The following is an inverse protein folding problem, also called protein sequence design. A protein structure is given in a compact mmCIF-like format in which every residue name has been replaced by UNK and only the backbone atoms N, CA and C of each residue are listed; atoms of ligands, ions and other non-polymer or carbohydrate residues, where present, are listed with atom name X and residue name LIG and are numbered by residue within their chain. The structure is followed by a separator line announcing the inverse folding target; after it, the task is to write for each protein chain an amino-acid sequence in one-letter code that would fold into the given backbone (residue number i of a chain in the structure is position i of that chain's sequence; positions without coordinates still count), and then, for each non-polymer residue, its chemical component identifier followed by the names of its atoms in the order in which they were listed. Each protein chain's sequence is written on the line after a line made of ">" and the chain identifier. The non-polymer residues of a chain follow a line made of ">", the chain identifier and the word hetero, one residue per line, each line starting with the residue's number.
data_IF_695918139173
#
_entry.id   IF_695918139173
#
_cell.length_a   1.000
_cell.length_b   1.000
_cell.length_c   1.000
_cell.angle_alpha   90.00
_cell.angle_beta   90.00
_cell.angle_gamma   90.00
#
_symmetry.space_group_name_H-M   'P 1'
#
loop_
_entity.id
_entity.type
_entity.pdbx_description
1 polymer ?
#
# COMPACT_ATOMS: atom_id res chain seq x y z
N UNK A 1 19.89 3.16 19.11
CA UNK A 1 18.47 4.00 19.75
C UNK A 1 18.40 3.35 21.07
N UNK A 2 18.12 4.25 22.16
CA UNK A 2 17.90 3.61 23.72
C UNK A 2 16.69 3.09 23.81
N UNK A 3 16.20 2.25 24.90
CA UNK A 3 15.11 1.65 25.02
C UNK A 3 13.60 2.72 25.20
N UNK A 4 14.40 3.49 25.64
CA UNK A 4 13.48 4.64 26.04
C UNK A 4 12.71 5.33 24.74
N UNK A 5 13.86 5.32 23.54
CA UNK A 5 13.40 5.75 22.54
C UNK A 5 12.19 5.33 21.55
N UNK A 6 12.43 4.07 22.08
CA UNK A 6 11.43 3.16 21.08
C UNK A 6 10.14 2.57 21.67
N UNK A 7 10.47 3.07 23.07
CA UNK A 7 8.59 2.87 23.63
C UNK A 7 8.21 4.06 23.50
N UNK A 8 8.52 5.25 23.55
CA UNK A 8 7.81 6.70 22.95
C UNK A 8 7.19 6.56 21.31
N UNK A 9 7.84 5.50 20.52
CA UNK A 9 7.37 5.61 18.85
C UNK A 9 6.41 4.66 18.89
N UNK A 10 6.55 3.35 19.82
CA UNK A 10 5.72 1.98 19.99
C UNK A 10 4.20 3.12 20.24
N UNK A 11 4.32 3.89 21.71
CA UNK A 11 3.73 4.78 22.28
C UNK A 11 2.68 5.05 20.79
N UNK A 12 3.64 5.98 20.59
CA UNK A 12 3.07 7.22 19.38
C UNK A 12 2.04 6.77 18.17
N UNK A 13 2.63 5.31 18.02
CA UNK A 13 1.99 4.46 16.83
C UNK A 13 0.65 3.50 17.31
N UNK A 14 0.09 3.92 18.37
CA UNK A 14 -0.74 3.15 19.09
C UNK A 14 -1.89 3.48 19.12
N UNK A 15 -2.95 3.26 17.96
CA UNK A 15 -4.31 3.84 17.98
C UNK A 15 -5.30 4.52 18.69
N UNK A 16 -4.89 3.07 19.63
CA UNK A 16 -6.32 3.05 21.13
C UNK A 16 -5.45 4.41 22.00
N UNK A 17 -4.57 5.03 21.98
CA UNK A 17 -3.92 5.94 22.90
C UNK A 17 -4.04 7.43 22.32
N UNK A 18 -4.37 8.21 22.59
CA UNK A 18 -4.69 9.56 22.38
C UNK A 18 -3.33 10.19 22.54
N UNK A 19 -2.35 11.15 22.00
CA UNK A 19 -1.66 11.80 22.23
C UNK A 19 -1.44 12.88 23.17
N UNK A 20 -1.04 12.79 24.30
CA UNK A 20 -0.92 13.84 25.47
C UNK A 20 -0.59 15.16 25.24
N UNK A 21 0.43 15.61 24.70
CA UNK A 21 0.80 16.80 23.83
C UNK A 21 1.58 17.41 22.79
N UNK A 22 2.29 18.33 22.53
CA UNK A 22 3.01 18.66 21.35
C UNK A 22 3.94 17.68 20.67
N UNK A 23 4.77 16.93 21.97
CA UNK A 23 5.93 16.38 20.83
C UNK A 23 5.44 15.02 20.43
N UNK A 24 4.53 14.74 21.50
CA UNK A 24 3.97 12.85 21.19
C UNK A 24 2.91 13.38 19.69
N UNK A 25 2.37 14.07 20.11
CA UNK A 25 1.20 14.35 18.14
C UNK A 25 2.35 14.55 17.47
N UNK A 26 3.42 15.41 17.36
CA UNK A 26 4.14 15.19 16.13
C UNK A 26 4.69 14.14 16.37
N UNK A 27 5.10 13.06 16.67
CA UNK A 27 5.45 11.31 16.56
C UNK A 27 4.78 10.89 16.32
N UNK A 28 3.56 10.82 16.56
CA UNK A 28 2.82 10.27 16.34
C UNK A 28 2.23 10.53 14.91
N UNK A 29 2.16 12.25 14.07
CA UNK A 29 1.86 11.91 13.20
C UNK A 29 3.32 11.85 11.63
N UNK A 30 4.23 11.84 12.81
CA UNK A 30 5.20 11.43 11.57
C UNK A 30 5.66 9.57 11.71
N UNK A 31 5.04 9.01 12.89
CA UNK A 31 4.71 7.43 12.60
C UNK A 31 4.13 7.15 11.08
N UNK A 32 3.72 7.79 10.32
CA UNK A 32 3.12 7.33 8.54
C UNK A 32 4.07 7.28 7.82
N UNK A 33 5.42 7.90 8.24
CA UNK A 33 6.46 7.79 7.34
C UNK A 33 6.77 5.54 7.23
N UNK A 34 6.58 5.55 8.77
CA UNK A 34 7.05 3.82 8.95
C UNK A 34 6.23 3.14 8.29
N UNK A 35 4.50 3.46 8.38
CA UNK A 35 3.48 2.84 7.66
C UNK A 35 3.86 2.57 6.09
N UNK A 36 4.19 4.23 5.32
CA UNK A 36 4.32 4.06 4.27
C UNK A 36 5.47 3.62 3.91
N UNK A 37 6.41 3.02 4.11
CA UNK A 37 7.58 2.34 4.09
C UNK A 37 7.40 0.54 4.31
N UNK A 38 6.71 0.56 5.23
CA UNK A 38 5.91 -0.80 5.59
C UNK A 38 5.48 -0.88 4.11
N UNK A 39 4.37 -0.29 3.62
CA UNK A 39 3.25 -0.51 2.39
C UNK A 39 4.57 -0.75 1.27
N UNK A 40 5.18 0.13 0.66
CA UNK A 40 6.25 0.06 -0.05
C UNK A 40 7.22 -1.30 -0.56
N UNK A 41 7.79 -1.20 0.88
CA UNK A 41 8.74 -2.37 0.82
C UNK A 41 7.69 -3.80 0.42
N UNK A 42 6.45 -3.92 1.28
CA UNK A 42 6.07 -4.79 0.93
C UNK A 42 5.04 -4.81 -0.14
N UNK A 43 4.58 -3.96 -0.94
CA UNK A 43 4.10 -4.19 -1.90
C UNK A 43 5.31 -4.10 -3.08
N UNK A 44 6.31 -4.04 -3.10
CA UNK A 44 7.48 -4.70 -3.98
C UNK A 44 7.48 -5.92 -4.43
N UNK A 45 7.14 -6.75 -3.18
CA UNK A 45 7.24 -7.93 -3.11
C UNK A 45 6.08 -8.58 -4.31
N UNK A 46 5.07 -8.79 -4.54
CA UNK A 46 4.47 -9.14 -5.65
C UNK A 46 4.91 -8.78 -6.98
N UNK A 47 5.07 -7.37 -6.88
CA UNK A 47 5.98 -6.72 -8.18
C UNK A 47 7.09 -7.29 -8.54
N UNK A 48 8.00 -7.95 -7.82
CA UNK A 48 8.87 -8.66 -8.14
C UNK A 48 8.96 -9.53 -8.58
N UNK A 49 7.76 -10.34 -7.82
CA UNK A 49 7.79 -12.09 -8.36
C UNK A 49 7.22 -11.80 -9.26
N UNK A 50 6.10 -11.03 -9.95
CA UNK A 50 5.32 -10.74 -11.51
C UNK A 50 6.50 -10.46 -12.38
N UNK A 51 7.15 -9.93 -11.92
CA UNK A 51 8.17 -9.65 -12.87
C UNK A 51 9.14 -11.37 -13.60
N UNK A 52 9.15 -11.85 -12.39
CA UNK A 52 10.22 -13.05 -12.46
C UNK A 52 9.29 -14.22 -12.55
N UNK A 53 7.93 -14.72 -12.30
CA UNK A 53 7.31 -15.50 -12.63
C UNK A 53 7.19 -16.32 -13.36
N UNK A 54 6.63 -15.39 -14.78
CA UNK A 54 5.95 -15.78 -15.98
C UNK A 54 4.58 -15.73 -16.01
N UNK A 55 3.75 -15.37 -14.74
CA UNK A 55 2.19 -15.29 -14.19
C UNK A 55 1.58 -14.09 -14.72
N UNK A 56 2.14 -13.50 -16.34
CA UNK A 56 0.97 -12.61 -16.93
C UNK A 56 0.61 -13.48 -18.14
N UNK A 57 1.93 -14.42 -18.36
CA UNK A 57 1.50 -15.67 -19.34
C UNK A 57 -0.20 -16.59 -19.36
N UNK A 58 -0.64 -16.66 -18.12
CA UNK A 58 -1.28 -17.55 -17.53
C UNK A 58 -2.14 -16.40 -16.75
N UNK A 59 -2.36 -15.60 -16.75
CA UNK A 59 -2.94 -14.80 -16.13
C UNK A 59 -4.45 -13.99 -17.46
N UNK A 60 -3.60 -13.91 -17.84
CA UNK A 60 -4.47 -13.12 -19.47
C UNK A 60 -4.79 -14.55 -20.69
N UNK A 61 -4.62 -15.69 -20.18
CA UNK A 61 -5.44 -16.68 -20.95
C UNK A 61 -6.79 -16.57 -21.06
N UNK A 62 -7.00 -16.78 -19.67
CA UNK A 62 -8.46 -16.47 -19.63
C UNK A 62 -9.32 -15.86 -20.31
N UNK A 63 -8.54 -14.40 -20.32
CA UNK A 63 -9.07 -13.20 -21.06
C UNK A 63 -9.06 -13.21 -22.38
N UNK A 64 -7.89 -13.65 -23.20
CA UNK A 64 -8.12 -13.98 -24.06
C UNK A 64 -9.18 -14.78 -24.79
N UNK A 65 -9.55 -15.48 -24.15
CA UNK A 65 -10.34 -16.61 -24.54
C UNK A 65 -11.95 -16.56 -24.45
N UNK A 66 -11.82 -15.16 -23.13
CA UNK A 66 -13.36 -14.56 -22.88
C UNK A 66 -13.46 -13.31 -24.51
N UNK A 67 -12.19 -12.92 -25.09
CA UNK A 67 -12.30 -12.19 -26.19
C UNK A 67 -12.72 -12.88 -27.58
N UNK A 68 -12.34 -13.94 -27.66
CA UNK A 68 -12.70 -14.99 -28.47
C UNK A 68 -11.68 -14.61 -29.85
N UNK A 69 -10.58 -14.52 -29.00
CA UNK A 69 -9.24 -14.12 -30.67
C UNK A 69 -8.86 -15.62 -30.84
N UNK A 70 -8.53 -15.53 -32.13
CA UNK A 70 -8.28 -16.37 -32.86
C UNK A 70 -6.83 -16.72 -32.44
N UNK A 71 -6.16 -17.72 -33.00
CA UNK A 71 -5.14 -18.74 -32.42
C UNK A 71 -3.31 -17.60 -32.83
N UNK A 72 -3.60 -16.99 -33.85
CA UNK A 72 -2.60 -16.05 -34.23
C UNK A 72 -3.08 -14.89 -33.58
N UNK A 73 -3.62 -14.38 -33.14
CA UNK A 73 -4.38 -13.09 -32.27
C UNK A 73 -3.57 -13.16 -31.27
N UNK A 74 -4.09 -14.68 -30.18
CA UNK A 74 -3.38 -14.69 -29.25
C UNK A 74 -1.78 -14.41 -29.28
N UNK A 75 -1.23 -15.46 -29.84
CA UNK A 75 0.24 -15.11 -30.34
C UNK A 75 0.94 -14.21 -30.15
N UNK A 76 0.06 -12.97 -31.48
CA UNK A 76 0.84 -11.61 -31.51
C UNK A 76 0.66 -11.03 -30.26
N UNK A 77 -0.33 -11.15 -28.95
CA UNK A 77 -0.84 -10.53 -27.88
C UNK A 77 -0.05 -10.50 -27.43
N UNK A 78 0.75 -12.26 -27.34
CA UNK A 78 1.51 -12.92 -25.91
C UNK A 78 2.60 -12.10 -26.19
N UNK A 79 3.32 -12.03 -27.89
CA UNK A 79 4.77 -11.52 -27.75
C UNK A 79 5.13 -9.87 -27.64
N UNK A 80 3.47 -9.24 -28.19
CA UNK A 80 3.43 -7.73 -27.87
C UNK A 80 3.42 -7.11 -26.41
N UNK A 81 3.04 -8.33 -25.30
CA UNK A 81 2.98 -8.14 -23.90
C UNK A 81 4.03 -8.26 -23.46
N UNK A 82 4.74 -9.96 -23.81
CA UNK A 82 6.21 -9.96 -23.38
C UNK A 82 7.45 -9.10 -23.47
N UNK A 83 7.25 -7.69 -24.93
CA UNK A 83 7.66 -6.68 -24.19
C UNK A 83 7.39 -5.79 -23.42
N UNK A 84 6.12 -5.20 -23.70
CA UNK A 84 5.58 -4.17 -22.52
C UNK A 84 5.63 -4.54 -21.27
N UNK A 85 5.15 -5.85 -21.26
CA UNK A 85 5.09 -5.84 -19.47
C UNK A 85 5.96 -5.89 -18.26
N UNK A 86 7.48 -5.67 -19.15
CA UNK A 86 8.57 -5.34 -17.52
C UNK A 86 8.66 -4.33 -17.73
N UNK A 87 8.57 -3.57 -19.12
CA UNK A 87 8.28 -2.01 -19.00
C UNK A 87 7.54 -1.27 -17.91
N UNK A 88 5.96 -2.12 -18.05
CA UNK A 88 5.04 -1.98 -17.22
C UNK A 88 5.15 -1.92 -15.56
N UNK A 89 5.50 -3.08 -15.25
CA UNK A 89 5.92 -3.52 -13.63
C UNK A 89 6.86 -2.54 -13.54
N UNK A 90 8.31 -2.28 -14.18
CA UNK A 90 9.37 -1.69 -14.03
C UNK A 90 9.34 0.17 -13.58
N UNK A 91 8.22 0.46 -14.41
CA UNK A 91 7.73 1.91 -14.20
C UNK A 91 6.90 1.98 -12.97
N UNK A 92 6.08 1.17 -13.12
CA UNK A 92 5.28 0.68 -11.83
C UNK A 92 5.66 0.86 -10.35
N UNK A 93 6.83 0.10 -10.66
CA UNK A 93 7.72 -0.24 -9.16
C UNK A 93 8.65 1.40 -8.82
N UNK A 94 9.04 2.16 -10.05
CA UNK A 94 9.93 3.25 -9.89
C UNK A 94 9.22 4.40 -9.58
N UNK A 95 7.59 4.56 -10.08
CA UNK A 95 6.76 5.57 -10.08
C UNK A 95 6.31 5.22 -8.18
N UNK A 96 5.94 3.61 -7.95
CA UNK A 96 5.56 3.56 -6.33
C UNK A 96 6.55 4.02 -5.22
N UNK A 97 8.06 3.75 -5.59
CA UNK A 97 9.14 4.57 -5.17
C UNK A 97 8.61 6.17 -4.58
N UNK A 98 8.74 6.62 -6.19
CA UNK A 98 8.58 7.93 -5.68
C UNK A 98 8.05 8.73 -5.28
N UNK A 99 6.13 8.36 -5.73
CA UNK A 99 5.19 8.72 -5.12
C UNK A 99 5.75 8.38 -3.39
N UNK A 100 5.61 7.25 -2.85
CA UNK A 100 6.06 6.82 -1.64
C UNK A 100 6.61 7.43 -1.36
N UNK A 101 7.83 7.97 -1.44
CA UNK A 101 9.21 8.81 -1.41
C UNK A 101 8.39 10.04 -0.84
N UNK A 102 7.91 10.72 -1.62
CA UNK A 102 7.65 12.56 -2.06
C UNK A 102 6.55 12.10 -0.81
N UNK A 103 5.20 11.18 -0.72
CA UNK A 103 4.67 11.39 0.22
C UNK A 103 4.85 11.09 1.66
N UNK A 104 6.49 10.52 1.92
CA UNK A 104 6.64 10.83 3.11
C UNK A 104 7.33 11.85 3.51
N UNK A 105 7.81 12.51 2.64
CA UNK A 105 9.14 13.44 2.79
C UNK A 105 7.92 14.48 3.37
N UNK A 106 6.88 14.84 2.27
CA UNK A 106 5.59 15.49 2.72
C UNK A 106 4.87 15.21 3.88
N UNK A 107 4.74 14.53 4.47
CA UNK A 107 4.23 13.56 5.56
C UNK A 107 5.37 14.35 6.91
N UNK A 108 7.09 14.26 6.52
CA UNK A 108 7.91 14.40 7.66
C UNK A 108 7.66 15.79 8.08
N UNK A 109 7.57 16.92 7.33
CA UNK A 109 7.62 17.94 7.15
C UNK A 109 6.68 18.84 7.70
N UNK A 110 5.50 18.29 6.57
CA UNK A 110 3.71 18.86 7.08
C UNK A 110 3.36 18.64 7.82
N UNK A 111 3.25 16.54 8.43
CA UNK A 111 2.36 16.05 9.47
C UNK A 111 1.19 16.94 9.10
N UNK A 112 0.43 16.60 8.08
CA UNK A 112 -0.79 16.42 7.49
C UNK A 112 -1.59 15.17 7.75
N UNK A 113 -3.10 16.00 7.86
CA UNK A 113 -4.02 14.70 8.18
C UNK A 113 -4.48 14.44 7.03
N UNK A 114 -4.16 15.30 5.90
CA UNK A 114 -4.65 14.48 4.13
C UNK A 114 -4.28 13.11 4.02
N UNK A 115 -2.95 12.84 4.09
CA UNK A 115 -2.49 11.86 4.02
C UNK A 115 -2.99 10.60 4.51
N UNK A 116 -2.81 10.42 5.97
CA UNK A 116 -3.73 9.61 6.40
C UNK A 116 -4.89 9.12 6.34
N UNK A 117 -5.79 10.09 6.06
CA UNK A 117 -7.03 10.25 5.50
C UNK A 117 -7.16 9.51 3.93
N UNK A 118 -6.66 9.75 3.15
CA UNK A 118 -6.11 9.16 2.10
C UNK A 118 -5.55 7.92 1.88
N UNK A 119 -4.81 7.37 2.58
CA UNK A 119 -4.03 6.19 2.41
C UNK A 119 -5.28 4.82 3.38
N UNK A 120 -6.09 5.60 4.30
CA UNK A 120 -7.19 4.88 4.75
C UNK A 120 -8.24 4.36 3.91
N UNK A 121 -8.81 5.33 3.05
CA UNK A 121 -9.72 5.12 2.45
C UNK A 121 -9.07 4.43 1.28
N UNK A 122 -8.00 4.59 0.51
CA UNK A 122 -7.67 3.52 -0.24
C UNK A 122 -7.89 2.03 0.55
N UNK A 123 -7.40 2.37 1.40
CA UNK A 123 -6.75 0.45 2.23
C UNK A 123 -8.49 0.23 2.48
N UNK A 124 -9.80 0.88 2.85
CA UNK A 124 -10.94 0.27 2.95
C UNK A 124 -11.60 0.09 1.80
N UNK A 125 -11.39 1.11 0.21
CA UNK A 125 -11.70 0.66 -1.12
C UNK A 125 -10.91 -0.81 -1.29
N UNK A 126 -9.89 -0.49 -1.10
CA UNK A 126 -8.97 -1.86 -1.54
C UNK A 126 -9.64 -3.16 -0.90
N UNK A 127 -9.98 -3.61 0.60
CA UNK A 127 -10.74 -4.09 1.23
C UNK A 127 -12.14 -4.66 0.74
N UNK A 128 -12.44 -3.57 0.55
CA UNK A 128 -14.57 -3.78 0.17
C UNK A 128 -14.28 -4.54 -1.03
N UNK A 129 -13.82 -3.78 -2.27
CA UNK A 129 -13.49 -4.30 -3.29
C UNK A 129 -13.17 -5.68 -3.55
N UNK A 130 -11.76 -6.20 -3.04
CA UNK A 130 -11.42 -7.85 -2.70
C UNK A 130 -12.34 -8.57 -2.08
N UNK A 131 -13.56 -8.05 -0.65
CA UNK A 131 -14.41 -8.75 -0.50
C UNK A 131 -15.66 -8.92 -1.86
N UNK A 132 -16.15 -8.06 -2.21
CA UNK A 132 -16.81 -7.59 -3.18
C UNK A 132 -16.75 -8.87 -4.32
N UNK A 133 -15.02 -9.07 -4.61
CA UNK A 133 -15.11 -9.36 -6.60
C UNK A 133 -15.18 -10.99 -5.75
N UNK A 134 -14.13 -10.96 -4.42
CA UNK A 134 -15.11 -12.72 -3.95
C UNK A 134 -16.31 -13.63 -3.93
N UNK A 135 -17.28 -12.49 -3.09
CA UNK A 135 -18.50 -12.79 -3.23
C UNK A 135 -19.12 -12.84 -4.13
N UNK A 136 -18.83 -12.24 -5.36
CA UNK A 136 -19.22 -11.91 -6.73
C UNK A 136 -18.43 -13.25 -7.55
N UNK A 137 -17.43 -13.80 -6.93
CA UNK A 137 -17.14 -15.21 -7.63
C UNK A 137 -16.37 -14.30 -9.23
N UNK A 138 -16.05 -13.13 -9.13
CA UNK A 138 -15.53 -12.26 -10.43
C UNK A 138 -14.06 -12.49 -10.21
N UNK A 139 -13.26 -12.57 -8.85
CA UNK A 139 -11.66 -12.60 -8.40
C UNK A 139 -11.02 -13.42 -10.03
N UNK A 140 -10.00 -12.41 -10.41
CA UNK A 140 -9.03 -12.55 -11.55
C UNK A 140 -8.29 -14.03 -11.08
N UNK A 141 -8.39 -14.87 -12.40
CA UNK A 141 -7.63 -16.14 -11.69
C UNK A 141 -6.04 -15.99 -12.69
N UNK A 142 -4.77 -16.28 -12.28
CA UNK A 142 -4.57 -16.87 -11.44
C UNK A 142 -4.67 -15.89 -9.71
N UNK A 143 -4.69 -16.72 -9.26
CA UNK A 143 -5.12 -16.07 -7.24
C UNK A 143 -3.45 -16.01 -7.59
N UNK A 144 -2.78 -14.83 -6.22
CA UNK A 144 -1.53 -14.81 -5.77
C UNK A 144 -1.05 -15.81 -5.01
N UNK A 145 0.12 -16.30 -5.02
CA UNK A 145 0.81 -17.54 -4.15
C UNK A 145 0.41 -16.83 -2.65
N UNK A 146 -0.07 -18.19 -2.09
CA UNK A 146 -0.55 -17.87 -0.42
C UNK A 146 0.72 -17.16 0.35
N UNK A 147 1.62 -17.43 0.35
CA UNK A 147 2.50 -16.92 0.78
C UNK A 147 2.69 -15.50 0.67
N UNK A 148 2.54 -14.89 -0.13
CA UNK A 148 2.33 -13.48 -0.92
C UNK A 148 1.40 -13.16 0.10
N UNK A 149 0.15 -13.54 -0.22
CA UNK A 149 -1.26 -13.24 1.10
C UNK A 149 -0.90 -13.12 2.54
N UNK A 150 0.27 -14.00 2.67
CA UNK A 150 0.06 -14.35 4.43
C UNK A 150 1.21 -12.83 4.43
N UNK A 151 2.24 -12.13 3.36
CA UNK A 151 3.22 -11.35 3.38
C UNK A 151 2.45 -9.84 3.34
N UNK A 152 1.34 -9.71 2.68
CA UNK A 152 0.56 -8.33 2.33
C UNK A 152 -0.34 -8.12 3.43
N UNK A 153 -0.85 -9.21 3.66
CA UNK A 153 -1.98 -8.96 4.59
C UNK A 153 -2.14 -8.50 6.18
N UNK A 154 -0.56 -9.34 6.07
CA UNK A 154 -0.17 -8.77 7.92
C UNK A 154 0.37 -7.39 7.60
N UNK A 155 1.14 -7.24 6.86
CA UNK A 155 1.87 -5.87 6.57
C UNK A 155 0.82 -4.19 6.14
N UNK A 156 -0.25 -5.00 5.45
CA UNK A 156 -1.35 -4.07 5.24
C UNK A 156 -2.03 -3.50 7.01
N UNK A 157 -2.33 -4.86 7.86
CA UNK A 157 -2.79 -4.41 9.06
C UNK A 157 -2.22 -3.81 9.63
N UNK A 158 -0.61 -3.84 9.90
CA UNK A 158 0.02 -3.23 10.59
C UNK A 158 0.31 -1.79 10.37
N UNK A 159 0.31 -1.46 9.08
CA UNK A 159 -0.01 0.20 8.29
C UNK A 159 -0.90 0.38 8.46
N UNK A 160 -2.29 0.05 8.54
CA UNK A 160 -3.77 0.70 9.01
C UNK A 160 -3.46 1.04 10.36
N UNK A 161 -3.31 0.41 11.41
CA UNK A 161 -2.88 0.81 12.92
C UNK A 161 -2.30 1.93 12.67
N UNK A 162 -0.81 2.24 12.00
CA UNK A 162 0.30 3.14 12.04
C UNK A 162 -0.58 4.61 11.15
N UNK A 163 -1.40 4.08 10.31
CA UNK A 163 -2.23 5.43 9.62
C UNK A 163 -3.10 5.80 10.83
N UNK A 164 -4.19 5.11 11.14
CA UNK A 164 -5.19 5.69 12.23
C UNK A 164 -4.19 6.37 13.82
N UNK A 165 -2.92 5.85 13.90
CA UNK A 165 -2.11 6.72 14.63
C UNK A 165 -1.90 8.13 14.39
N UNK A 166 -1.60 8.50 13.52
CA UNK A 166 -1.10 9.05 12.40
C UNK A 166 -2.18 10.09 12.35
N UNK A 167 -2.95 9.45 12.07
CA UNK A 167 -4.38 10.35 11.50
C UNK A 167 -4.62 11.32 12.92
N UNK A 168 -4.76 10.56 14.16
CA UNK A 168 -4.72 10.81 15.73
C UNK A 168 -3.93 12.61 15.81
N UNK A 169 -2.55 12.03 15.77
CA UNK A 169 -1.37 12.80 15.83
C UNK A 169 -1.55 14.29 15.12
N UNK A 170 -1.90 14.47 13.88
CA UNK A 170 -2.46 15.05 13.09
C UNK A 170 -3.33 15.91 13.49
N UNK A 171 -4.49 15.21 13.70
CA UNK A 171 -5.39 15.97 13.84
C UNK A 171 -5.37 16.77 15.88
N UNK A 172 -4.86 16.18 16.29
CA UNK A 172 -4.50 16.95 17.34
C UNK A 172 -3.41 17.94 17.56
N UNK A 173 -2.60 18.19 16.26
CA UNK A 173 -1.69 19.28 15.94
C UNK A 173 -2.70 20.30 15.14
N UNK A 174 -3.37 20.11 14.73
CA UNK A 174 -3.75 20.93 14.06
C UNK A 174 -5.71 21.59 15.06
N UNK A 175 -5.16 20.74 16.00
CA UNK A 175 -6.37 21.85 16.97
C UNK A 175 -4.90 22.76 17.89
N UNK A 176 -4.31 21.97 18.44
CA UNK A 176 -3.50 22.78 19.00
C UNK A 176 -2.65 24.20 18.59
N UNK A 177 -2.89 24.25 16.89
CA UNK A 177 -2.37 25.21 16.15
C UNK A 177 -3.82 25.96 15.92
N UNK A 178 -4.75 26.03 16.37
CA UNK A 178 -5.88 26.79 16.03
C UNK A 178 -6.55 26.86 16.93
N UNK A 179 -6.33 26.60 18.13
CA UNK A 179 -6.77 27.15 19.69
C UNK A 179 -5.92 27.70 20.13
N UNK A 180 -6.17 28.96 20.90
CA UNK A 180 -5.45 30.08 21.32
C UNK A 180 -5.29 29.66 22.32
#
# INVERSE_FOLDING_TARGET
>A
MTRTTIDLWLRAMNPLILPRGMAEAQRSARSMVIGLGIALIVGLIPTWWMFTSGWFETAMSAEYARMGLSSDQVAMQREFMKVIWPYAIGFGAIFSVLLYGVLAVVQWRMMTRAIPIIMLALMAYSLVANMGMRFLGTMPTPELPLWMLLTTWPAAAVSAVIYVASLQGAMLLHRLRNEP
#
